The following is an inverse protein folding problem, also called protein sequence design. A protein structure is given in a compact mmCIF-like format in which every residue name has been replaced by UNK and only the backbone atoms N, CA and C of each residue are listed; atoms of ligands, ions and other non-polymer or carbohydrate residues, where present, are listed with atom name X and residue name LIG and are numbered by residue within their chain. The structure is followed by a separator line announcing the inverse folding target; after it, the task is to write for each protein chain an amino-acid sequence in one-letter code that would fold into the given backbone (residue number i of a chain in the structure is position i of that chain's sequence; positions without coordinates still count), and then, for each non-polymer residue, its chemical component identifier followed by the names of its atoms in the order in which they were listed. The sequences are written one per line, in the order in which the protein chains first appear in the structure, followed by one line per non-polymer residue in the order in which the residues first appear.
data_IF_461229459432
#
_entry.id   IF_461229459432
#
_cell.length_a   1.000
_cell.length_b   1.000
_cell.length_c   1.000
_cell.angle_alpha   90.00
_cell.angle_beta   90.00
_cell.angle_gamma   90.00
#
_symmetry.space_group_name_H-M   'P 1'
#
loop_
_entity.id
_entity.type
_entity.pdbx_description
1 polymer ?
#
# COMPACT_ATOMS: atom_id res chain seq x y z
N UNK A 1 12.90 -59.58 -20.28
CA UNK A 1 14.11 -58.90 -20.99
C UNK A 1 14.18 -57.84 -20.45
N UNK A 2 15.19 -57.90 -19.77
CA UNK A 2 15.87 -56.56 -18.68
C UNK A 2 16.78 -55.66 -19.98
N UNK A 3 16.58 -54.02 -20.01
CA UNK A 3 18.17 -53.62 -19.18
C UNK A 3 17.44 -52.21 -18.86
N UNK A 4 18.60 -52.39 -17.84
CA UNK A 4 19.03 -51.17 -17.08
C UNK A 4 19.86 -50.74 -17.32
N UNK A 5 19.69 -48.89 -17.54
CA UNK A 5 21.34 -47.99 -17.96
C UNK A 5 21.36 -47.09 -16.54
N UNK A 6 21.97 -47.22 -15.45
CA UNK A 6 22.94 -46.67 -14.80
C UNK A 6 23.68 -45.90 -15.12
N UNK A 7 23.80 -44.30 -15.19
CA UNK A 7 25.35 -43.52 -15.43
C UNK A 7 25.40 -43.09 -14.23
N UNK A 8 26.50 -42.82 -14.20
CA UNK A 8 27.43 -43.16 -13.20
C UNK A 8 28.09 -41.33 -12.60
N UNK A 9 28.30 -41.05 -11.21
CA UNK A 9 28.96 -39.77 -10.86
C UNK A 9 29.76 -39.09 -11.43
N UNK A 10 30.09 -37.98 -11.36
CA UNK A 10 31.38 -36.76 -11.45
C UNK A 10 31.93 -36.07 -9.89
N UNK A 11 32.58 -36.55 -9.31
CA UNK A 11 32.75 -36.10 -8.15
C UNK A 11 34.22 -35.47 -9.07
N UNK A 12 34.37 -33.91 -9.07
CA UNK A 12 35.89 -32.97 -8.59
C UNK A 12 36.21 -32.09 -7.89
N UNK A 13 37.24 -32.76 -7.39
CA UNK A 13 37.63 -32.08 -6.05
C UNK A 13 38.00 -30.62 -5.85
N UNK A 14 38.69 -29.93 -5.01
CA UNK A 14 39.46 -29.30 -4.23
C UNK A 14 40.42 -28.26 -5.42
N UNK A 15 40.97 -27.80 -4.89
CA UNK A 15 42.44 -27.47 -4.94
C UNK A 15 42.61 -25.69 -4.55
N UNK A 16 42.91 -25.26 -3.63
CA UNK A 16 43.71 -24.32 -2.79
C UNK A 16 45.05 -23.67 -3.85
N UNK A 17 45.14 -22.21 -3.82
CA UNK A 17 46.77 -22.30 -3.81
C UNK A 17 46.52 -20.60 -2.69
N UNK A 18 47.93 -20.65 -1.98
CA UNK A 18 48.01 -19.68 -1.44
C UNK A 18 49.33 -18.72 -2.42
N UNK A 19 49.25 -18.02 -2.09
CA UNK A 19 50.17 -17.19 -2.49
C UNK A 19 50.27 -15.68 -2.48
N UNK A 20 51.52 -15.74 -1.25
CA UNK A 20 51.87 -14.65 -0.38
C UNK A 20 52.69 -13.37 -1.15
N UNK A 21 52.48 -12.09 -1.88
CA UNK A 21 53.49 -11.11 -1.95
C UNK A 21 53.49 -10.25 -1.25
N UNK A 22 54.86 -9.64 -0.49
CA UNK A 22 54.87 -8.45 0.30
C UNK A 22 55.67 -7.95 -0.94
N UNK A 23 55.34 -6.60 -0.95
CA UNK A 23 56.42 -5.61 -1.70
C UNK A 23 55.60 -3.98 -0.46
N UNK A 24 57.37 -3.68 -0.56
CA UNK A 24 57.41 -1.89 0.53
C UNK A 24 57.22 -1.22 0.54
N UNK A 25 57.17 -0.53 1.17
CA UNK A 25 56.43 1.32 1.37
C UNK A 25 57.42 1.84 0.77
N UNK A 26 56.75 3.05 0.28
CA UNK A 26 56.90 4.24 -0.08
C UNK A 26 56.51 5.10 0.07
N UNK A 27 56.78 6.10 1.75
CA UNK A 27 55.72 7.26 2.26
C UNK A 27 55.95 8.57 0.99
N UNK A 28 55.74 9.22 0.76
CA UNK A 28 55.39 10.42 0.21
C UNK A 28 54.40 11.24 0.76
N UNK A 29 54.63 12.34 1.49
CA UNK A 29 53.62 13.07 1.73
C UNK A 29 53.55 14.39 0.74
N UNK A 30 52.14 14.39 0.87
CA UNK A 30 51.53 15.54 -0.31
C UNK A 30 50.27 16.22 0.16
N UNK A 31 50.22 17.13 0.34
CA UNK A 31 48.85 17.95 1.13
C UNK A 31 47.40 17.71 1.41
N UNK A 32 47.45 18.05 2.71
CA UNK A 32 45.88 18.04 3.18
C UNK A 32 45.06 18.91 2.06
N UNK A 33 44.18 18.34 1.04
CA UNK A 33 43.16 19.48 0.72
C UNK A 33 42.28 18.32 1.55
N UNK A 34 41.50 19.26 1.93
CA UNK A 34 40.08 18.73 3.03
C UNK A 34 39.14 18.64 1.69
N UNK A 35 38.69 17.18 1.66
CA UNK A 35 37.86 17.51 1.05
C UNK A 35 36.47 17.11 1.59
N UNK A 36 35.60 18.23 1.86
CA UNK A 36 34.75 18.45 2.93
C UNK A 36 34.06 16.99 2.36
N UNK A 37 33.30 16.42 2.71
CA UNK A 37 32.28 15.46 2.28
C UNK A 37 31.14 16.38 3.16
N UNK A 38 30.14 16.86 1.98
CA UNK A 38 29.13 17.14 1.97
C UNK A 38 28.02 16.11 2.55
N UNK A 39 27.99 16.32 3.97
CA UNK A 39 27.94 15.61 4.96
C UNK A 39 26.33 15.83 4.45
N UNK A 40 25.16 14.85 3.91
CA UNK A 40 23.92 14.70 3.26
C UNK A 40 23.10 14.82 4.48
N UNK A 41 22.29 16.15 5.10
CA UNK A 41 21.56 16.59 6.10
C UNK A 41 20.48 15.54 6.24
N UNK A 42 20.69 13.77 6.18
CA UNK A 42 19.27 13.07 6.44
C UNK A 42 19.31 13.08 7.52
N UNK A 43 17.95 13.71 7.53
CA UNK A 43 16.84 14.43 8.62
C UNK A 43 16.53 12.80 8.94
N UNK A 44 16.98 12.56 10.33
CA UNK A 44 16.55 10.65 10.76
C UNK A 44 15.65 11.24 11.33
N UNK A 45 14.68 10.26 11.31
CA UNK A 45 13.43 10.99 11.71
C UNK A 45 13.35 10.15 13.25
N UNK A 46 13.22 10.54 14.20
CA UNK A 46 12.95 9.89 16.06
C UNK A 46 12.23 8.21 15.94
N UNK A 47 13.14 7.60 16.06
CA UNK A 47 12.72 6.53 16.51
C UNK A 47 11.72 6.03 17.55
N UNK A 48 10.56 5.87 16.58
CA UNK A 48 8.99 5.49 17.11
C UNK A 48 8.86 3.68 17.17
N UNK A 49 8.26 3.53 18.43
CA UNK A 49 7.90 1.57 18.38
C UNK A 49 6.22 2.10 17.85
N UNK A 50 5.91 0.96 17.00
CA UNK A 50 4.56 0.55 16.83
C UNK A 50 3.58 0.75 17.76
N UNK A 51 2.48 1.43 17.95
CA UNK A 51 1.21 1.61 18.80
C UNK A 51 1.57 2.74 20.07
N UNK A 52 2.91 3.96 19.70
CA UNK A 52 3.22 4.86 20.22
C UNK A 52 1.95 5.67 20.30
N UNK A 53 1.00 5.95 19.00
CA UNK A 53 0.03 6.87 19.36
C UNK A 53 -1.24 5.57 18.78
N UNK A 54 -2.88 6.37 19.70
CA UNK A 54 -3.48 5.51 19.45
C UNK A 54 -4.82 6.72 18.93
N UNK A 55 -4.59 7.54 18.47
CA UNK A 55 -5.34 8.52 17.75
C UNK A 55 -5.48 9.33 17.24
N UNK A 56 -5.76 10.07 16.35
CA UNK A 56 -5.42 11.35 15.64
C UNK A 56 -5.96 12.44 16.52
N UNK A 57 -5.81 13.54 16.41
CA UNK A 57 -6.27 14.95 16.74
C UNK A 57 -7.85 14.54 15.99
N UNK A 58 -8.28 16.45 16.45
CA UNK A 58 -10.02 16.12 15.74
C UNK A 58 -10.20 15.83 13.89
N UNK A 59 -10.60 14.98 13.47
CA UNK A 59 -11.22 15.02 12.64
C UNK A 59 -11.84 16.09 11.68
N UNK A 60 -11.59 16.02 10.43
CA UNK A 60 -12.23 17.24 9.71
C UNK A 60 -13.33 16.56 8.43
N UNK A 61 -13.96 17.54 7.98
CA UNK A 61 -15.08 17.07 6.77
C UNK A 61 -14.59 18.06 5.57
N UNK A 62 -15.00 17.67 4.91
CA UNK A 62 -15.09 18.24 3.23
C UNK A 62 -15.96 17.85 2.26
N UNK A 63 -16.51 18.70 1.37
CA UNK A 63 -17.37 18.04 0.27
C UNK A 63 -16.51 18.44 -0.58
N UNK A 64 -16.18 16.77 -1.12
CA UNK A 64 -15.36 16.81 -2.84
C UNK A 64 -15.72 15.63 -3.63
N UNK A 65 -16.15 16.17 -4.70
CA UNK A 65 -17.04 15.14 -5.56
C UNK A 65 -18.56 14.80 -5.11
N UNK A 66 -18.39 13.69 -4.76
CA UNK A 66 -19.73 12.69 -4.43
C UNK A 66 -19.61 12.49 -3.16
N UNK A 67 -19.08 12.83 -2.21
CA UNK A 67 -18.81 12.70 -0.74
C UNK A 67 -18.49 13.76 0.26
N UNK A 68 -18.89 13.57 1.33
CA UNK A 68 -18.08 14.95 2.10
C UNK A 68 -17.40 13.60 3.22
N UNK A 69 -15.74 13.72 2.49
CA UNK A 69 -14.98 13.44 3.35
C UNK A 69 -14.51 13.41 4.77
N UNK A 70 -14.16 12.63 5.46
CA UNK A 70 -13.89 12.69 6.69
C UNK A 70 -12.19 12.21 6.57
N UNK A 71 -11.40 13.36 7.06
CA UNK A 71 -9.59 12.62 7.28
C UNK A 71 -9.12 13.30 8.94
N UNK A 72 -7.84 12.78 9.03
CA UNK A 72 -6.95 13.28 9.74
C UNK A 72 -6.10 14.46 8.99
N UNK A 73 -5.78 14.90 9.67
CA UNK A 73 -4.66 16.01 8.85
C UNK A 73 -3.36 16.55 10.35
N UNK A 74 -1.68 16.45 9.50
CA UNK A 74 -1.29 16.53 10.90
C UNK A 74 0.27 17.30 10.20
N UNK A 75 0.89 18.34 10.85
CA UNK A 75 1.94 18.92 10.36
C UNK A 75 1.64 20.41 9.64
N UNK A 76 2.53 21.10 9.36
CA UNK A 76 2.54 22.07 8.81
C UNK A 76 1.91 22.15 7.49
N UNK A 77 0.59 23.23 7.44
CA UNK A 77 -0.38 23.48 6.33
C UNK A 77 0.09 23.87 5.30
N UNK A 78 1.28 24.14 5.19
CA UNK A 78 1.81 25.12 4.09
C UNK A 78 3.23 23.91 3.44
N UNK A 79 3.57 23.14 3.94
CA UNK A 79 4.36 22.04 3.82
C UNK A 79 3.83 20.61 2.77
N UNK A 80 5.32 20.58 2.09
CA UNK A 80 5.01 19.89 1.14
C UNK A 80 3.65 18.57 1.15
N UNK A 81 2.85 18.22 0.60
CA UNK A 81 1.72 17.48 1.06
C UNK A 81 1.87 15.73 0.26
N UNK A 82 1.39 15.09 1.79
CA UNK A 82 1.32 13.53 1.48
C UNK A 82 0.17 13.21 2.05
N UNK A 83 -0.19 12.04 1.10
CA UNK A 83 -1.77 11.33 0.95
C UNK A 83 -1.41 10.26 1.70
N UNK A 84 -1.89 9.91 2.59
CA UNK A 84 -1.82 8.51 3.39
C UNK A 84 -3.17 7.53 3.18
N UNK A 85 -3.04 6.35 2.10
CA UNK A 85 -4.21 5.91 1.89
C UNK A 85 -4.33 4.51 2.41
N UNK A 86 -5.18 3.97 2.90
CA UNK A 86 -5.62 2.88 3.87
C UNK A 86 -6.44 2.08 2.61
N UNK A 87 -6.49 1.10 3.14
CA UNK A 87 -6.76 -0.74 2.51
C UNK A 87 -8.41 -1.28 3.32
N UNK A 88 -8.77 -2.25 2.69
CA UNK A 88 -9.53 -3.31 3.53
C UNK A 88 -9.12 -4.33 4.13
N UNK A 89 -9.48 -4.32 5.40
CA UNK A 89 -10.60 -4.23 6.39
C UNK A 89 -9.82 -3.53 7.41
N UNK A 90 -9.46 -2.09 6.97
CA UNK A 90 -8.34 -1.05 7.59
C UNK A 90 -8.76 0.18 7.13
N UNK A 91 -8.64 0.80 8.46
CA UNK A 91 -9.14 2.72 8.56
C UNK A 91 -7.66 3.07 8.39
N UNK A 92 -8.20 4.61 8.80
CA UNK A 92 -7.12 5.52 8.84
C UNK A 92 -5.84 5.12 10.03
N UNK A 93 -5.84 4.15 11.22
CA UNK A 93 -5.82 4.09 12.08
C UNK A 93 -3.96 3.41 11.80
N UNK A 94 -4.50 2.78 10.62
CA UNK A 94 -2.85 2.20 9.73
C UNK A 94 -2.11 3.41 9.69
N UNK A 95 -2.24 4.61 9.95
CA UNK A 95 -0.78 5.41 9.54
C UNK A 95 -0.70 6.41 11.22
N UNK A 96 -1.59 6.15 12.34
CA UNK A 96 -1.60 6.90 13.30
C UNK A 96 -0.06 7.21 14.09
N UNK A 97 0.75 5.94 13.48
CA UNK A 97 2.72 6.26 13.85
C UNK A 97 3.00 7.08 12.76
N UNK A 98 2.51 6.31 11.85
CA UNK A 98 3.61 7.31 10.89
C UNK A 98 3.02 8.70 10.39
N UNK A 99 1.80 9.28 10.41
CA UNK A 99 1.51 10.79 10.50
C UNK A 99 2.38 11.88 11.32
N UNK A 100 2.85 11.18 12.41
CA UNK A 100 3.30 12.18 13.57
C UNK A 100 4.69 11.95 12.63
N UNK A 101 5.71 10.99 12.70
CA UNK A 101 6.78 11.05 11.32
C UNK A 101 7.46 11.98 10.40
N UNK A 102 6.30 11.61 9.59
CA UNK A 102 6.14 12.83 8.41
C UNK A 102 5.90 14.22 8.89
N UNK A 103 4.89 14.53 10.06
CA UNK A 103 4.74 16.15 10.25
C UNK A 103 6.25 16.89 10.51
N UNK A 104 6.69 16.02 11.56
CA UNK A 104 8.01 16.11 12.25
C UNK A 104 9.25 16.63 11.32
N UNK A 105 8.98 15.67 10.01
CA UNK A 105 10.22 15.94 9.07
C UNK A 105 8.96 17.28 8.26
N UNK A 106 8.40 17.98 8.20
CA UNK A 106 8.02 19.34 7.79
C UNK A 106 6.63 18.85 6.78
N UNK A 107 6.16 17.66 6.77
CA UNK A 107 5.28 17.31 5.64
C UNK A 107 3.74 17.93 5.91
N UNK A 108 2.71 17.89 5.63
CA UNK A 108 1.41 18.24 5.37
C UNK A 108 0.85 16.82 5.40
N UNK A 109 0.61 16.23 5.93
CA UNK A 109 0.15 14.87 6.41
C UNK A 109 -1.86 14.62 6.05
N UNK A 110 -1.96 14.03 5.32
CA UNK A 110 -3.43 14.10 5.22
C UNK A 110 -3.79 12.51 4.70
N UNK A 111 -4.81 12.31 5.33
CA UNK A 111 -5.42 10.44 6.11
C UNK A 111 -6.66 10.45 6.21
N UNK A 112 -7.01 10.48 4.74
CA UNK A 112 -8.76 10.30 4.58
C UNK A 112 -9.54 9.35 4.80
N UNK A 113 -10.56 8.86 5.01
CA UNK A 113 -11.24 7.82 5.05
C UNK A 113 -11.87 7.62 3.75
N UNK A 114 -11.63 6.53 2.90
CA UNK A 114 -12.08 5.89 2.21
C UNK A 114 -13.75 5.83 1.51
N UNK A 115 -14.10 5.99 0.92
CA UNK A 115 -15.53 5.45 1.03
C UNK A 115 -16.14 4.30 1.80
N UNK A 116 -16.95 4.42 2.91
CA UNK A 116 -17.54 3.42 3.10
C UNK A 116 -16.53 3.63 4.37
N UNK A 117 -16.30 3.92 4.63
CA UNK A 117 -15.23 4.17 5.88
C UNK A 117 -15.69 5.62 7.01
N UNK A 118 -15.52 5.13 8.32
CA UNK A 118 -15.30 6.13 9.00
C UNK A 118 -16.75 6.78 8.81
N UNK A 119 -15.81 8.46 9.19
CA UNK A 119 -17.11 9.63 8.83
C UNK A 119 -17.41 10.00 7.23
N UNK A 120 -17.04 9.65 6.47
CA UNK A 120 -16.92 9.67 4.70
C UNK A 120 -18.40 9.32 4.61
N UNK A 121 -19.34 10.04 4.05
CA UNK A 121 -20.44 10.06 3.74
C UNK A 121 -20.82 10.05 2.75
N UNK A 122 -21.75 10.01 1.86
CA UNK A 122 -22.17 9.99 0.38
C UNK A 122 -23.42 11.45 0.44
N UNK A 123 -23.02 12.32 -0.49
CA UNK A 123 -23.60 13.79 -0.44
C UNK A 123 -25.50 13.44 -0.78
N UNK A 124 -25.50 12.13 -1.86
CA UNK A 124 -26.68 11.53 -1.82
C UNK A 124 -27.04 10.08 -1.52
N UNK A 125 -28.18 9.65 -1.33
CA UNK A 125 -28.97 8.40 -1.06
C UNK A 125 -29.02 8.13 -2.53
N UNK A 126 -29.34 8.42 -3.25
CA UNK A 126 -29.35 8.24 -4.54
C UNK A 126 -28.20 7.53 -5.47
N UNK A 127 -27.08 8.33 -4.83
CA UNK A 127 -25.33 7.71 -5.05
C UNK A 127 -25.12 6.63 -5.19
N UNK A 128 -24.96 5.70 -6.54
CA UNK A 128 -24.95 4.56 -6.36
C UNK A 128 -23.60 3.84 -5.77
N UNK A 129 -23.61 2.90 -4.35
CA UNK A 129 -22.27 2.39 -3.51
C UNK A 129 -21.49 1.75 -4.35
N UNK A 130 -20.75 2.89 -5.46
CA UNK A 130 -19.30 2.12 -6.45
C UNK A 130 -18.59 1.63 -5.62
N UNK A 131 -17.67 0.54 -5.63
CA UNK A 131 -16.80 -0.11 -5.28
C UNK A 131 -15.16 -0.31 -6.48
N UNK A 132 -15.79 0.42 -7.56
CA UNK A 132 -14.63 0.41 -8.87
C UNK A 132 -13.22 0.83 -8.51
N UNK A 133 -12.80 0.10 -8.91
CA UNK A 133 -10.97 0.89 -8.48
C UNK A 133 -11.12 2.13 -9.15
N UNK A 134 -11.24 2.72 -10.05
CA UNK A 134 -10.82 3.85 -10.61
C UNK A 134 -11.77 4.70 -10.15
N UNK A 135 -13.09 4.26 -9.05
CA UNK A 135 -13.72 5.31 -8.63
C UNK A 135 -13.69 5.87 -7.07
N UNK A 136 -12.61 4.81 -6.86
CA UNK A 136 -11.90 5.21 -5.46
C UNK A 136 -10.98 6.04 -5.90
N UNK A 137 -10.00 5.83 -6.93
CA UNK A 137 -8.86 6.83 -7.20
C UNK A 137 -9.51 8.90 -7.45
N UNK A 138 -10.82 8.12 -8.42
CA UNK A 138 -11.51 9.76 -8.41
C UNK A 138 -12.39 10.34 -7.39
N UNK A 139 -12.34 9.96 -6.42
CA UNK A 139 -12.74 10.14 -4.78
C UNK A 139 -11.47 11.39 -4.61
N UNK A 140 -10.68 10.50 -4.22
CA UNK A 140 -9.10 11.08 -3.90
C UNK A 140 -8.61 12.21 -4.80
N UNK A 141 -8.73 11.96 -6.12
CA UNK A 141 -8.61 13.47 -7.20
C UNK A 141 -9.76 14.25 -6.47
N UNK A 142 -10.85 14.49 -6.27
CA UNK A 142 -11.76 15.27 -5.95
C UNK A 142 -11.28 16.05 -4.54
N UNK A 143 -11.07 14.58 -3.67
CA UNK A 143 -10.71 15.06 -2.70
C UNK A 143 -9.33 15.51 -2.28
N UNK A 144 -8.13 15.71 -3.15
CA UNK A 144 -7.46 16.79 -3.71
C UNK A 144 -7.73 17.85 -4.15
N UNK A 145 -8.52 18.54 -4.93
CA UNK A 145 -8.95 19.29 -5.59
C UNK A 145 -9.53 20.52 -4.70
N UNK A 146 -10.76 19.83 -3.73
CA UNK A 146 -11.17 20.33 -2.72
C UNK A 146 -10.62 21.07 -1.51
N UNK A 147 -9.05 20.36 -1.83
CA UNK A 147 -8.00 20.81 -0.12
C UNK A 147 -7.02 21.32 -1.30
N UNK A 148 -7.78 21.58 -2.49
CA UNK A 148 -6.56 22.58 -3.13
C UNK A 148 -4.92 22.03 -3.20
N UNK A 149 -5.18 20.74 -3.64
CA UNK A 149 -3.97 20.56 -3.73
C UNK A 149 -3.33 19.61 -5.14
N UNK A 150 -2.70 20.54 -5.77
CA UNK A 150 -1.95 20.40 -7.43
C UNK A 150 -1.62 18.81 -7.31
N UNK A 151 -1.01 18.76 -6.39
CA UNK A 151 0.07 17.46 -6.38
C UNK A 151 0.71 17.54 -5.32
N UNK A 152 0.65 15.82 -4.59
CA UNK A 152 1.15 15.41 -3.61
C UNK A 152 2.01 13.74 -4.09
N UNK A 153 2.82 13.89 -2.29
CA UNK A 153 3.35 12.12 -2.62
C UNK A 153 2.13 11.28 -2.25
N UNK A 154 1.83 10.37 -2.90
CA UNK A 154 1.23 9.15 -2.66
C UNK A 154 1.71 8.12 -2.02
N UNK A 155 1.19 8.04 -1.07
CA UNK A 155 1.44 6.47 -0.28
C UNK A 155 -0.11 5.40 -0.13
N UNK A 156 0.37 4.23 0.05
CA UNK A 156 -0.88 3.57 0.49
C UNK A 156 -0.38 2.11 0.38
N UNK A 157 -1.47 0.82 1.46
CA UNK A 157 -1.43 -0.84 1.24
C UNK A 157 -2.85 -0.73 0.83
N UNK A 158 -3.06 -2.09 0.16
CA UNK A 158 -4.39 -2.97 -0.17
C UNK A 158 -5.10 -1.60 -1.36
N UNK A 159 -6.11 -1.56 -0.76
CA UNK A 159 -7.27 -0.54 -1.64
C UNK A 159 -6.50 0.58 -1.55
N UNK A 160 -5.69 1.10 -0.72
CA UNK A 160 -5.08 2.57 -1.05
C UNK A 160 -3.99 2.74 -1.45
N UNK A 161 -3.05 1.33 -1.86
CA UNK A 161 -2.26 1.31 -3.23
C UNK A 161 -2.49 1.05 -4.18
N UNK A 162 -3.47 0.26 -4.44
CA UNK A 162 -3.81 0.39 -5.55
C UNK A 162 -4.34 2.07 -6.29
N UNK A 163 -5.42 2.34 -5.43
CA UNK A 163 -5.72 3.80 -5.25
C UNK A 163 -4.70 4.89 -6.08
N UNK A 164 -3.67 4.93 -5.30
CA UNK A 164 -2.26 5.47 -5.58
C UNK A 164 -1.43 5.05 -6.97
N UNK A 165 -1.62 4.36 -6.98
CA UNK A 165 -1.23 3.10 -8.36
C UNK A 165 -1.98 3.69 -9.81
N UNK A 166 -3.34 3.92 -9.72
CA UNK A 166 -3.89 4.19 -10.43
C UNK A 166 -3.86 5.95 -10.56
N UNK A 167 -3.87 6.71 -9.63
CA UNK A 167 -3.75 8.20 -9.59
C UNK A 167 -2.49 8.00 -10.76
N UNK A 168 -1.04 7.92 -9.94
CA UNK A 168 -0.06 7.71 -10.67
C UNK A 168 0.14 7.58 -11.98
N UNK A 169 -0.98 6.40 -12.57
CA UNK A 169 -0.60 5.67 -13.64
C UNK A 169 -1.35 6.82 -14.93
N UNK A 170 -2.71 7.19 -14.35
CA UNK A 170 -3.54 7.92 -14.99
C UNK A 170 -3.69 9.61 -14.84
N UNK A 171 -3.19 10.04 -13.89
CA UNK A 171 -2.99 11.45 -13.70
C UNK A 171 -1.35 11.38 -13.41
N UNK A 172 -0.23 11.52 -13.65
CA UNK A 172 0.72 11.75 -13.03
C UNK A 172 1.36 13.08 -12.40
N UNK A 173 0.35 13.66 -13.18
CA UNK A 173 0.82 15.25 -13.00
C UNK A 173 0.20 15.86 -11.25
N UNK A 174 -0.49 14.92 -10.93
CA UNK A 174 -1.01 14.90 -9.59
C UNK A 174 -0.40 14.07 -8.46
N UNK A 175 0.50 13.15 -8.99
CA UNK A 175 1.38 12.33 -8.37
C UNK A 175 2.72 12.77 -8.30
N UNK A 176 3.76 13.13 -7.38
CA UNK A 176 4.69 14.20 -7.30
C UNK A 176 5.90 12.52 -7.10
N UNK A 177 5.76 11.49 -6.22
CA UNK A 177 6.17 10.56 -6.05
C UNK A 177 5.07 9.43 -5.14
N UNK A 178 5.51 7.86 -5.51
CA UNK A 178 4.32 6.96 -4.56
C UNK A 178 5.05 6.25 -4.22
N UNK A 179 4.75 5.70 -2.86
CA UNK A 179 4.68 4.26 -2.21
C UNK A 179 3.49 3.26 -1.77
N UNK A 180 4.00 2.36 -2.73
CA UNK A 180 2.92 1.27 -2.58
C UNK A 180 3.34 0.28 -1.94
N UNK A 181 2.78 -0.38 -0.95
CA UNK A 181 2.90 -1.71 -0.51
C UNK A 181 2.32 -2.70 -1.06
N UNK A 182 2.44 -3.70 -1.46
CA UNK A 182 2.50 -4.81 -2.20
C UNK A 182 2.33 -4.77 -3.82
N UNK A 183 3.33 -3.92 -3.89
CA UNK A 183 3.60 -3.04 -5.51
C UNK A 183 2.73 -2.68 -6.61
N UNK A 184 2.49 -3.27 -7.51
CA UNK A 184 1.53 -2.90 -8.80
C UNK A 184 0.35 -3.45 -7.92
N UNK A 185 -0.66 -2.80 -8.35
CA UNK A 185 -2.33 -3.43 -7.82
C UNK A 185 -3.04 -3.25 -8.54
N UNK A 186 -2.92 -2.55 -9.28
CA UNK A 186 -3.67 -2.14 -10.88
C UNK A 186 -4.52 -3.63 -11.33
N UNK A 187 -5.69 -3.87 -11.12
CA UNK A 187 -6.29 -5.08 -11.97
C UNK A 187 -7.23 -4.92 -13.01
N UNK A 188 -7.72 -5.69 -13.96
CA UNK A 188 -8.93 -6.14 -14.01
C UNK A 188 -9.62 -6.99 -14.12
N UNK A 189 -11.12 -6.62 -14.71
CA UNK A 189 -12.05 -7.96 -14.11
C UNK A 189 -11.52 -9.45 -14.97
N UNK A 190 -10.63 -8.93 -16.42
CA UNK A 190 -10.57 -10.39 -16.37
C UNK A 190 -9.48 -10.95 -16.11
N UNK A 191 -8.08 -10.27 -15.27
CA UNK A 191 -7.56 -10.74 -14.32
C UNK A 191 -8.35 -11.35 -13.06
N UNK A 192 -8.98 -10.69 -12.81
CA UNK A 192 -9.71 -11.48 -11.53
C UNK A 192 -10.22 -12.99 -11.63
N UNK A 193 -10.80 -13.09 -13.00
CA UNK A 193 -11.74 -13.93 -12.89
C UNK A 193 -10.90 -15.44 -13.79
N UNK A 194 -9.21 -15.00 -13.59
CA UNK A 194 -8.31 -16.23 -13.67
C UNK A 194 -8.06 -16.29 -12.47
N UNK A 195 -8.21 -18.33 -12.77
CA UNK A 195 -7.95 -18.63 -11.12
C UNK A 195 -6.57 -18.82 -10.98
N UNK A 196 -5.99 -18.85 -9.30
CA UNK A 196 -4.87 -18.76 -8.90
C UNK A 196 -4.51 -20.13 -8.43
N UNK A 197 -3.21 -20.37 -7.76
CA UNK A 197 -2.80 -21.32 -7.44
C UNK A 197 -3.58 -21.50 -6.01
N UNK A 198 -4.28 -23.03 -5.95
CA UNK A 198 -5.23 -23.26 -4.53
C UNK A 198 -4.99 -22.64 -3.36
N UNK A 199 -3.38 -22.35 -2.96
CA UNK A 199 -2.93 -21.73 -1.85
C UNK A 199 -3.43 -20.05 -1.93
N UNK A 200 -3.12 -19.72 -2.90
CA UNK A 200 -3.48 -18.01 -2.97
C UNK A 200 -5.12 -17.88 -2.68
N UNK A 201 -5.61 -18.94 -3.56
CA UNK A 201 -7.91 -18.94 -3.49
C UNK A 201 -7.35 -19.38 -2.00
N UNK A 202 -7.26 -20.16 -1.17
CA UNK A 202 -7.21 -20.47 0.30
C UNK A 202 -7.05 -19.30 1.09
N UNK A 203 -6.43 -18.04 0.75
CA UNK A 203 -6.08 -16.81 1.34
C UNK A 203 -7.53 -15.74 0.90
N UNK A 204 -7.34 -15.66 -0.02
CA UNK A 204 -8.51 -15.02 -0.77
C UNK A 204 -9.92 -15.84 -0.86
N UNK A 205 -10.04 -16.47 0.40
CA UNK A 205 -11.77 -16.92 0.03
C UNK A 205 -12.72 -16.48 0.37
N UNK A 206 -12.41 -15.39 0.57
CA UNK A 206 -13.60 -14.38 1.57
C UNK A 206 -14.06 -13.68 -0.10
N UNK A 207 -13.46 -13.05 -0.84
CA UNK A 207 -13.72 -12.50 -2.15
C UNK A 207 -14.83 -13.81 -3.03
N UNK A 208 -14.65 -15.11 -2.73
CA UNK A 208 -15.81 -16.16 -3.37
C UNK A 208 -17.12 -16.08 -2.62
N UNK A 209 -16.87 -15.99 -0.69
CA UNK A 209 -17.33 -15.67 0.13
C UNK A 209 -19.04 -14.58 -0.33
N UNK A 210 -18.17 -13.15 -0.50
CA UNK A 210 -18.51 -12.43 -0.80
C UNK A 210 -19.55 -12.17 -2.16
N UNK A 211 -19.35 -13.16 -3.11
CA UNK A 211 -19.83 -13.35 -4.19
C UNK A 211 -21.27 -13.96 -3.99
N UNK A 212 -21.73 -14.52 -2.84
CA UNK A 212 -22.75 -15.20 -2.74
C UNK A 212 -24.04 -14.13 -1.71
N UNK A 213 -24.86 -14.36 -1.38
CA UNK A 213 -25.78 -13.47 -1.18
C UNK A 213 -25.38 -14.13 0.64
N UNK A 214 -25.42 -15.31 0.90
CA UNK A 214 -25.14 -15.65 2.06
C UNK A 214 -23.91 -14.89 3.10
N UNK A 215 -22.84 -14.48 1.71
CA UNK A 215 -21.60 -13.97 2.33
C UNK A 215 -22.11 -12.05 2.37
N UNK A 216 -22.72 -11.97 1.29
CA UNK A 216 -23.51 -10.26 2.06
C UNK A 216 -23.84 -10.40 3.31
N UNK A 217 -24.80 -10.99 3.70
CA UNK A 217 -25.49 -11.27 4.96
C UNK A 217 -24.60 -11.69 5.99
N UNK A 218 -23.75 -12.48 5.77
CA UNK A 218 -22.40 -12.93 6.58
C UNK A 218 -21.89 -11.79 7.07
N UNK A 219 -21.30 -11.22 6.33
CA UNK A 219 -20.20 -10.00 6.34
C UNK A 219 -21.08 -8.95 7.39
N UNK A 220 -22.21 -8.86 6.80
CA UNK A 220 -23.43 -7.84 7.60
C UNK A 220 -23.31 -7.84 8.87
N UNK A 221 -23.67 -9.23 9.19
CA UNK A 221 -24.22 -9.37 10.15
C UNK A 221 -22.66 -9.51 11.81
N UNK A 222 -21.51 -10.01 11.25
CA UNK A 222 -20.56 -10.41 11.69
C UNK A 222 -18.98 -9.36 11.44
N UNK A 223 -19.11 -8.54 11.06
CA UNK A 223 -18.27 -7.37 9.62
C UNK A 223 -16.78 -7.41 10.92
N UNK A 224 -17.14 -7.46 12.40
CA UNK A 224 -15.69 -7.20 13.11
C UNK A 224 -15.12 -8.38 13.06
N UNK A 225 -15.82 -9.78 13.66
CA UNK A 225 -15.00 -11.06 13.59
C UNK A 225 -14.06 -10.92 12.30
N UNK A 226 -15.05 -11.28 11.28
CA UNK A 226 -14.76 -11.40 9.70
C UNK A 226 -13.24 -10.12 9.80
N UNK A 227 -13.65 -9.14 9.53
CA UNK A 227 -12.14 -8.22 9.91
C UNK A 227 -11.03 -8.80 10.61
N UNK A 228 -11.66 -8.54 11.95
CA UNK A 228 -10.36 -9.93 12.36
C UNK A 228 -9.69 -10.86 12.47
N UNK A 229 -10.34 -11.89 11.76
CA UNK A 229 -9.52 -12.87 10.91
C UNK A 229 -9.09 -12.60 9.96
N UNK A 230 -9.37 -11.43 9.09
CA UNK A 230 -8.76 -11.55 7.64
C UNK A 230 -7.17 -10.90 8.46
N UNK A 231 -7.55 -9.50 9.65
CA UNK A 231 -6.22 -9.09 9.99
C UNK A 231 -5.03 -10.17 10.33
N UNK A 232 -5.62 -11.34 10.81
CA UNK A 232 -4.91 -12.11 11.12
C UNK A 232 -4.25 -13.23 10.54
N UNK A 233 -5.30 -13.67 9.50
CA UNK A 233 -4.64 -13.93 8.19
C UNK A 233 -3.57 -13.47 7.55
N UNK A 234 -3.62 -12.10 7.45
CA UNK A 234 -2.51 -11.06 6.48
C UNK A 234 -1.87 -11.04 7.21
N UNK A 235 -1.88 -10.55 8.66
CA UNK A 235 -0.58 -10.34 9.39
C UNK A 235 -0.41 -11.44 9.98
N UNK A 236 -0.23 -12.66 10.54
CA UNK A 236 -0.30 -13.68 11.00
C UNK A 236 1.09 -13.54 11.89
N UNK A 237 1.84 -12.86 11.94
CA UNK A 237 3.23 -12.85 13.41
C UNK A 237 3.01 -11.19 13.79
N UNK A 238 1.87 -10.51 14.08
CA UNK A 238 1.64 -9.38 14.52
C UNK A 238 1.00 -9.69 15.46
N UNK A 239 1.11 -9.62 16.31
CA UNK A 239 0.29 -9.69 18.03
C UNK A 239 -0.14 -8.23 18.25
N UNK A 240 -1.27 -8.36 17.82
CA UNK A 240 -2.32 -6.86 17.66
C UNK A 240 -3.54 -7.29 18.73
N UNK A 241 -3.18 -6.14 20.13
CA UNK A 241 -4.27 -6.67 21.34
C UNK A 241 -5.66 -6.25 20.64
N UNK A 242 -6.61 -6.18 20.94
CA UNK A 242 -8.24 -6.37 20.90
C UNK A 242 -8.48 -4.74 20.88
N UNK A 243 -7.65 -3.60 21.54
CA UNK A 243 -7.95 -2.26 21.74
C UNK A 243 -7.43 -1.64 20.21
N UNK A 244 -6.08 -2.02 19.72
CA UNK A 244 -5.71 -2.05 18.53
C UNK A 244 -6.22 -2.10 17.24
N UNK A 245 -7.24 -2.91 17.25
CA UNK A 245 -8.45 -3.87 16.58
C UNK A 245 -9.58 -2.92 16.49
N UNK A 246 -9.98 -2.92 17.26
CA UNK A 246 -11.81 -2.03 17.90
C UNK A 246 -11.38 -0.70 17.73
N UNK A 247 -10.24 0.22 17.79
CA UNK A 247 -10.04 1.36 17.21
C UNK A 247 -10.40 1.56 15.53
N UNK A 248 -9.75 0.52 14.87
CA UNK A 248 -10.30 0.76 13.29
C UNK A 248 -12.00 -0.03 13.29
N UNK A 249 -11.71 -1.09 14.10
CA UNK A 249 -13.62 -1.67 13.57
C UNK A 249 -14.39 -0.76 13.84
N UNK A 250 -14.03 0.62 14.59
CA UNK A 250 -15.30 1.45 14.73
C UNK A 250 -15.57 2.32 13.41
N UNK A 251 -14.84 2.00 12.28
CA UNK A 251 -14.91 2.69 11.16
C UNK A 251 -15.70 2.01 9.93
N UNK A 252 -16.13 0.59 10.49
CA UNK A 252 -16.82 0.00 9.48
C UNK A 252 -18.43 -0.11 9.78
N UNK A 253 -18.59 0.88 11.11
CA UNK A 253 -20.10 1.24 11.13
C UNK A 253 -20.58 2.24 10.26
N UNK A 254 -19.97 2.73 9.30
CA UNK A 254 -20.41 3.47 8.54
C UNK A 254 -21.40 3.03 7.46
N UNK A 255 -22.46 3.62 7.45
CA UNK A 255 -23.48 2.73 6.80
C UNK A 255 -23.46 2.17 5.36
N UNK A 256 -22.81 2.90 4.56
CA UNK A 256 -22.65 2.17 3.64
C UNK A 256 -21.68 1.10 3.08
N UNK A 257 -20.74 0.80 4.37
CA UNK A 257 -19.22 0.09 4.30
C UNK A 257 -19.63 -1.40 3.29
N UNK A 258 -20.70 -2.08 3.90
CA UNK A 258 -20.68 -3.21 3.75
C UNK A 258 -21.17 -3.17 2.01
N UNK A 259 -22.06 -2.43 1.90
CA UNK A 259 -22.01 -2.14 0.29
C UNK A 259 -21.33 -1.81 -0.85
N UNK A 260 -20.34 -0.96 -0.45
CA UNK A 260 -19.13 -0.79 -0.56
C UNK A 260 -18.10 -1.48 -1.33
N UNK A 261 -17.79 -2.71 0.00
CA UNK A 261 -17.29 -3.49 0.31
C UNK A 261 -17.79 -5.07 -0.47
N UNK A 262 -19.05 -5.21 -0.68
CA UNK A 262 -19.16 -6.44 -1.30
C UNK A 262 -19.54 -5.79 -3.00
N UNK A 263 -19.86 -5.27 -3.56
CA UNK A 263 -19.85 -4.70 -4.63
C UNK A 263 -18.34 -4.51 -5.30
N UNK A 264 -17.49 -4.20 -4.13
CA UNK A 264 -15.75 -4.02 -5.10
C UNK A 264 -15.03 -5.60 -5.17
N UNK A 265 -15.35 -6.20 -3.99
CA UNK A 265 -15.23 -7.80 -4.51
C UNK A 265 -15.98 -8.53 -5.51
N UNK A 266 -17.28 -8.05 -6.10
CA UNK A 266 -18.01 -8.65 -6.69
C UNK A 266 -18.02 -8.55 -8.24
N UNK A 267 -17.75 -7.27 -8.18
CA UNK A 267 -17.12 -6.47 -9.38
C UNK A 267 -15.87 -6.91 -10.19
N UNK A 268 -14.95 -7.56 -9.01
CA UNK A 268 -13.73 -7.51 -9.26
C UNK A 268 -14.00 -8.80 -10.17
N UNK A 269 -14.80 -9.87 -9.77
CA UNK A 269 -15.05 -11.31 -10.36
C UNK A 269 -16.13 -11.00 -11.26
N UNK A 270 -16.59 -10.23 -11.95
CA UNK A 270 -17.15 -9.96 -13.32
C UNK A 270 -18.72 -10.58 -12.69
N UNK A 271 -19.45 -10.11 -11.44
CA UNK A 271 -20.38 -10.59 -10.69
C UNK A 271 -21.65 -9.37 -10.07
N UNK A 272 -21.22 -8.36 -10.61
CA UNK A 272 -21.71 -7.00 -10.51
C UNK A 272 -21.27 -5.60 -11.82
N UNK A 273 -22.01 -5.16 -11.71
CA UNK A 273 -21.76 -4.14 -13.08
C UNK A 273 -21.46 -2.86 -12.57
N UNK A 274 -20.32 -2.18 -12.88
CA UNK A 274 -20.03 -0.97 -12.74
C UNK A 274 -21.05 -0.02 -13.24
N UNK A 275 -20.37 1.35 -13.02
CA UNK A 275 -20.87 2.42 -13.49
C UNK A 275 -20.63 2.72 -15.52
N UNK A 276 -20.96 2.38 -16.36
CA UNK A 276 -20.90 3.00 -17.52
C UNK A 276 -20.14 4.18 -17.52
N UNK A 277 -20.02 5.16 -17.22
CA UNK A 277 -19.66 6.42 -17.49
C UNK A 277 -18.25 6.47 -16.98
N UNK A 278 -17.22 4.98 -16.09
CA UNK A 278 -16.17 5.00 -16.02
C UNK A 278 -15.50 3.54 -16.60
N UNK A 279 -15.88 3.28 -17.94
CA UNK A 279 -15.97 1.81 -18.50
C UNK A 279 -14.44 2.19 -19.46
N UNK A 280 -14.20 3.41 -19.60
CA UNK A 280 -12.93 4.17 -20.06
C UNK A 280 -11.53 3.96 -19.59
N UNK A 281 -12.11 4.71 -18.14
CA UNK A 281 -11.17 4.52 -17.31
C UNK A 281 -10.69 2.71 -17.11
N UNK A 282 -11.52 2.42 -16.97
CA UNK A 282 -11.64 1.11 -16.51
C UNK A 282 -10.45 0.10 -17.70
N UNK A 283 -11.10 0.40 -18.95
CA UNK A 283 -10.36 -0.43 -20.22
C UNK A 283 -8.97 0.14 -20.25
N UNK A 284 -8.52 1.12 -19.68
CA UNK A 284 -7.09 1.79 -19.55
C UNK A 284 -6.49 1.50 -18.46
N UNK A 285 -7.12 0.92 -17.94
CA UNK A 285 -6.64 0.39 -16.65
C UNK A 285 -6.22 -1.07 -16.63
N UNK A 286 -7.53 -1.96 -17.14
CA UNK A 286 -6.76 -2.87 -17.65
C UNK A 286 -6.03 -3.41 -18.91
N UNK A 287 -5.70 -2.29 -19.69
CA UNK A 287 -4.18 -2.39 -20.46
C UNK A 287 -3.08 -2.54 -19.53
N UNK A 288 -2.95 -2.51 -18.20
CA UNK A 288 -1.84 -2.15 -17.06
C UNK A 288 -1.09 -1.04 -17.26
N UNK A 289 -1.84 -0.15 -17.05
CA UNK A 289 -0.44 1.27 -17.78
C UNK A 289 0.59 1.45 -17.06
N UNK A 290 1.50 1.81 -17.80
CA UNK A 290 2.85 1.71 -17.04
C UNK A 290 3.28 3.76 -15.69
N UNK A 291 3.59 3.34 -14.96
CA UNK A 291 3.79 4.54 -13.56
C UNK A 291 5.13 5.00 -13.67
N UNK A 292 5.26 6.20 -14.33
CA UNK A 292 6.75 7.25 -14.75
C UNK A 292 6.95 7.76 -13.50
N UNK A 293 5.83 8.14 -12.58
CA UNK A 293 6.40 9.03 -11.15
C UNK A 293 7.96 8.03 -10.14
N UNK A 294 8.31 8.74 -9.41
CA UNK A 294 9.23 8.32 -8.95
C UNK A 294 9.18 7.09 -7.53
N UNK A 295 9.03 6.24 -8.37
CA UNK A 295 8.42 5.06 -6.94
C UNK A 295 9.29 4.49 -5.85
N UNK A 296 8.59 4.07 -4.76
CA UNK A 296 9.09 3.07 -3.67
C UNK A 296 7.64 2.19 -3.43
N UNK A 297 8.06 0.71 -4.11
CA UNK A 297 7.51 -0.77 -3.67
C UNK A 297 7.94 -1.00 -2.22
N UNK A 298 7.02 -1.69 -1.40
CA UNK A 298 7.52 -2.16 0.24
C UNK A 298 6.84 -3.22 -0.15
N UNK A 299 7.40 -4.29 0.47
CA UNK A 299 6.57 -5.33 1.23
C UNK A 299 7.14 -5.45 2.95
N UNK A 300 6.66 -6.89 3.04
CA UNK A 300 6.42 -7.46 4.62
C UNK A 300 6.62 -8.82 4.45
N UNK A 301 7.84 -9.38 5.14
CA UNK A 301 8.43 -10.33 5.41
C UNK A 301 7.36 -11.38 5.92
N UNK A 302 6.80 -11.35 6.48
CA UNK A 302 5.57 -12.30 6.55
C UNK A 302 4.02 -11.63 6.30
N UNK A 303 4.04 -11.13 5.28
CA UNK A 303 2.43 -10.55 4.51
C UNK A 303 1.83 -11.89 4.19
N UNK A 304 0.66 -12.49 4.77
CA UNK A 304 0.06 -13.32 4.16
C UNK A 304 -1.22 -13.32 3.47
N UNK A 305 -1.46 -12.00 3.02
CA UNK A 305 -2.19 -11.82 1.67
C UNK A 305 -1.70 -12.27 0.60
N UNK A 306 -2.12 -12.60 -0.73
CA UNK A 306 -1.51 -12.88 -1.68
C UNK A 306 -0.59 -11.61 -2.75
N UNK A 307 0.49 -11.56 -2.48
CA UNK A 307 0.99 -10.39 -3.64
C UNK A 307 2.15 -11.19 -4.27
N UNK A 308 2.15 -10.55 -5.74
CA UNK A 308 2.94 -11.06 -6.55
C UNK A 308 4.39 -10.17 -6.80
N UNK A 309 5.17 -11.26 -7.10
CA UNK A 309 6.90 -11.42 -6.68
C UNK A 309 7.59 -9.88 -7.22
N UNK A 310 8.20 -9.14 -6.73
CA UNK A 310 8.51 -7.96 -7.44
C UNK A 310 9.13 -7.80 -8.77
N UNK A 311 9.64 -9.10 -9.25
CA UNK A 311 10.41 -9.05 -10.48
C UNK A 311 9.16 -9.25 -11.28
N UNK A 312 7.75 -9.66 -11.13
CA UNK A 312 7.23 -9.90 -12.06
C UNK A 312 6.30 -8.73 -12.18
N UNK A 313 6.35 -7.45 -11.64
CA UNK A 313 5.60 -6.32 -11.89
C UNK A 313 6.63 -5.28 -12.65
N UNK A 314 8.29 -5.24 -12.18
CA UNK A 314 9.06 -4.56 -12.30
C UNK A 314 8.85 -3.39 -13.27
N UNK A 315 8.73 -3.92 -14.23
CA UNK A 315 8.56 -3.01 -15.64
C UNK A 315 7.55 -2.32 -15.98
N UNK A 316 6.46 -2.33 -15.29
CA UNK A 316 5.25 -0.91 -14.55
C UNK A 316 5.68 -0.06 -14.08
N UNK A 317 7.07 0.50 -14.09
CA UNK A 317 7.66 1.55 -13.41
C UNK A 317 8.57 1.81 -14.33
N UNK A 318 8.70 2.84 -15.15
CA UNK A 318 9.44 3.55 -15.84
C UNK A 318 10.09 4.54 -15.53
N UNK A 319 9.79 5.20 -14.33
CA UNK A 319 10.89 6.07 -13.52
C UNK A 319 11.66 5.72 -12.48
N UNK A 320 12.19 6.47 -11.66
CA UNK A 320 12.94 5.69 -10.62
C UNK A 320 12.02 4.77 -9.70
N UNK A 321 12.97 3.99 -9.14
CA UNK A 321 12.27 3.10 -8.97
C UNK A 321 13.27 1.96 -7.76
N UNK A 322 12.35 1.68 -6.35
CA UNK A 322 13.19 0.60 -5.49
C UNK A 322 12.23 0.37 -5.01
N UNK A 323 12.60 -1.26 -4.68
CA UNK A 323 11.93 -2.20 -3.92
C UNK A 323 12.73 -2.45 -1.91
N UNK A 324 11.51 -2.56 -1.54
CA UNK A 324 12.00 -2.67 -0.28
C UNK A 324 11.06 -3.73 0.96
N UNK A 325 11.70 -4.57 0.98
CA UNK A 325 11.26 -5.72 1.77
C UNK A 325 11.67 -5.78 3.08
N UNK A 326 10.53 -5.56 3.95
CA UNK A 326 10.78 -5.58 5.29
C UNK A 326 10.80 -6.75 6.08
N UNK A 327 11.67 -6.46 6.90
CA UNK A 327 11.85 -7.69 7.95
C UNK A 327 11.59 -7.62 9.02
N UNK A 328 11.01 -9.03 9.98
CA UNK A 328 11.07 -8.83 11.25
C UNK A 328 10.22 -9.62 11.95
N UNK A 329 9.18 -10.14 10.47
CA UNK A 329 7.85 -10.66 10.46
C UNK A 329 6.88 -9.73 10.70
N UNK A 330 7.13 -8.37 9.69
CA UNK A 330 6.30 -7.30 9.45
C UNK A 330 4.83 -8.32 8.54
N UNK A 331 3.86 -7.73 8.86
CA UNK A 331 2.30 -8.39 7.96
C UNK A 331 2.04 -7.71 6.90
N UNK A 332 0.58 -7.86 6.41
CA UNK A 332 0.06 -6.78 5.58
C UNK A 332 0.15 -5.28 5.87
N UNK A 333 -0.13 -5.20 7.24
CA UNK A 333 -0.58 -4.15 7.63
C UNK A 333 0.43 -2.77 8.01
N UNK A 334 1.59 -3.08 6.83
CA UNK A 334 2.94 -2.68 6.79
C UNK A 334 3.52 -0.92 7.71
N UNK A 335 2.31 -0.18 7.44
CA UNK A 335 2.25 1.14 7.96
C UNK A 335 2.04 1.36 9.12
N UNK A 336 1.26 0.44 9.74
CA UNK A 336 1.20 0.09 11.57
C UNK A 336 1.98 -0.57 12.10
N UNK A 337 2.85 -1.56 11.61
CA UNK A 337 3.59 -2.92 12.13
C UNK A 337 5.01 -2.29 12.05
N UNK A 338 5.13 -1.20 10.97
CA UNK A 338 6.50 -0.79 10.46
C UNK A 338 6.52 0.52 10.42
N UNK A 339 5.98 1.81 11.06
CA UNK A 339 5.38 2.44 11.07
C UNK A 339 6.68 3.27 10.42
N UNK A 340 7.87 3.65 11.06
CA UNK A 340 9.23 4.15 11.12
C UNK A 340 9.85 3.66 9.15
N UNK A 341 9.38 2.64 8.94
CA UNK A 341 10.20 2.42 7.62
C UNK A 341 9.03 2.77 6.07
N UNK A 342 8.30 2.83 6.92
CA UNK A 342 6.91 3.34 6.08
C UNK A 342 7.35 4.75 5.51
N UNK A 343 7.33 5.40 6.95
CA UNK A 343 8.06 6.87 7.27
C UNK A 343 9.03 7.33 5.99
N UNK A 344 10.08 6.24 6.36
CA UNK A 344 11.47 7.03 5.68
C UNK A 344 11.04 6.79 4.31
N UNK A 345 10.25 5.45 3.65
CA UNK A 345 10.27 5.03 2.41
C UNK A 345 9.04 6.43 1.86
N UNK A 346 8.32 6.77 2.37
CA UNK A 346 7.48 8.35 1.42
C UNK A 346 8.50 9.04 1.63
N UNK A 347 9.42 10.02 2.62
CA UNK A 347 10.29 10.72 2.82
C UNK A 347 11.58 10.67 1.60
N UNK A 348 12.56 8.69 1.22
CA UNK A 348 12.96 9.22 0.52
C UNK A 348 12.48 9.34 -1.22
N UNK A 349 11.13 8.44 -1.19
CA UNK A 349 10.51 8.96 -2.95
C UNK A 349 9.99 10.05 -2.69
N UNK A 350 10.26 11.36 -1.83
CA UNK A 350 9.52 12.23 -2.07
C UNK A 350 10.89 13.79 -2.81
N UNK A 351 11.94 12.93 -2.07
CA UNK A 351 13.34 13.78 -2.02
C UNK A 351 13.77 13.50 -3.67
N UNK A 352 13.34 12.67 -4.32
CA UNK A 352 13.81 12.21 -5.59
C UNK A 352 13.10 13.06 -6.97
#
# INVERSE_FOLDING_TARGET
MATTNTIEGVNLHRRCFFGAAAVSIAVSQFGMMGSAKAQSDETRLSAIKPGAHTSFGPLKQIDAGLLNVGYAEAGPGDGPSVLLLHGWPYDIQSFVDVAPLLASAGYRVIVPYLRGYGTTRFLSSETFRNGQQSVVALDIIAFMDALKIEKATLAGFDWGARTADIIAALWPERCKALVSVSGYLIGSQEAGMAPLPPEAELQWWYQFYFATERGRVGYDKNRRDFSKLIWRQASPKWDFDDATFDRTAASFDNPDHVAIVIHNYRWRLDLADGERKYDDLEKRLAEGPVIAVPTITMEGDANGAPHPDPAAYRNKFSGRYAHRTIKGGVGHNLPQEAPQAFAEAVIAADRV
#
